data_IF_699952226608
#
_entry.id   IF_699952226608
#
_cell.length_a   1.000
_cell.length_b   1.000
_cell.length_c   1.000
_cell.angle_alpha   90.00
_cell.angle_beta   90.00
_cell.angle_gamma   90.00
#
_symmetry.space_group_name_H-M   'P 1'
#
loop_
_entity.id
_entity.type
_entity.pdbx_description
1 polymer ?
#
# COMPACT_ATOMS: atom_id res chain seq x y z
N UNK A 1 14.91 25.06 -1.93
CA UNK A 1 14.13 25.85 -0.58
C UNK A 1 13.26 24.89 -0.07
N UNK A 2 13.00 24.49 1.07
CA UNK A 2 11.74 23.57 1.79
C UNK A 2 10.67 24.82 1.49
N UNK A 3 9.29 24.85 0.56
CA UNK A 3 8.38 25.78 0.16
C UNK A 3 7.47 24.59 0.47
N UNK A 4 6.08 25.30 0.51
CA UNK A 4 4.36 24.72 0.76
C UNK A 4 4.48 23.98 -1.00
N UNK A 5 4.71 24.36 -1.73
CA UNK A 5 5.08 24.06 -3.18
C UNK A 5 5.82 22.17 -3.27
N UNK A 6 6.93 22.36 -2.36
CA UNK A 6 7.46 21.23 -2.16
C UNK A 6 6.42 20.43 -1.54
N UNK A 7 6.22 21.01 -0.32
CA UNK A 7 5.30 19.73 0.49
C UNK A 7 4.14 19.06 -0.12
N UNK A 8 3.12 20.21 -1.26
CA UNK A 8 2.30 19.56 -1.80
C UNK A 8 2.61 18.44 -2.86
N UNK A 9 3.92 18.32 -3.50
CA UNK A 9 4.11 17.74 -4.35
C UNK A 9 4.87 16.51 -4.15
N UNK A 10 5.78 16.77 -2.83
CA UNK A 10 5.82 15.39 -1.79
C UNK A 10 4.72 14.74 -1.45
N UNK A 11 3.65 15.09 -0.84
CA UNK A 11 2.39 14.39 -0.37
C UNK A 11 1.69 13.99 -1.46
N UNK A 12 1.91 14.64 -3.05
CA UNK A 12 1.01 13.78 -3.56
C UNK A 12 1.62 12.28 -4.41
N UNK A 13 3.05 12.86 -4.56
CA UNK A 13 4.10 11.79 -4.66
C UNK A 13 4.21 10.34 -3.39
N UNK A 14 4.42 10.77 -2.13
CA UNK A 14 4.54 9.49 -1.71
C UNK A 14 2.85 9.14 -1.42
N UNK A 15 1.42 9.43 -1.67
CA UNK A 15 0.11 9.34 -1.65
C UNK A 15 0.36 8.32 -2.82
N UNK A 16 0.74 8.38 -4.34
CA UNK A 16 0.69 7.54 -5.00
C UNK A 16 1.59 6.28 -5.07
N UNK A 17 3.04 6.09 -4.29
CA UNK A 17 3.42 5.44 -3.99
C UNK A 17 2.72 4.01 -2.91
N UNK A 18 2.20 5.02 -2.04
CA UNK A 18 1.28 4.17 -1.00
C UNK A 18 0.29 3.34 -1.88
N UNK A 19 -0.25 3.99 -2.62
CA UNK A 19 -1.56 3.48 -3.32
C UNK A 19 -1.24 2.31 -4.50
N UNK A 20 -0.28 2.45 -5.05
CA UNK A 20 0.08 1.55 -6.08
C UNK A 20 1.12 0.49 -6.18
N UNK A 21 2.26 0.74 -5.03
CA UNK A 21 2.75 -0.07 -4.83
C UNK A 21 3.09 -0.87 -3.02
N UNK A 22 3.20 -1.98 -3.03
CA UNK A 22 3.81 -2.66 -1.67
C UNK A 22 5.53 -2.92 -1.20
N UNK A 23 4.96 -3.02 -0.04
CA UNK A 23 6.69 -2.73 0.35
C UNK A 23 7.25 -4.26 0.53
N UNK A 24 8.40 -4.01 -0.07
CA UNK A 24 9.28 -5.77 -0.37
C UNK A 24 9.15 -6.96 0.47
N UNK A 25 9.08 -6.70 1.67
CA UNK A 25 8.46 -7.65 2.71
C UNK A 25 7.15 -8.25 2.25
N UNK A 26 6.16 -7.32 2.20
CA UNK A 26 5.08 -7.72 1.87
C UNK A 26 4.58 -8.65 0.81
N UNK A 27 5.09 -7.73 -0.12
CA UNK A 27 5.11 -8.83 -1.45
C UNK A 27 6.28 -10.29 -0.96
N UNK A 28 7.72 -10.48 -0.58
CA UNK A 28 7.75 -11.66 -0.44
C UNK A 28 6.95 -12.77 0.33
N UNK A 29 6.12 -11.71 1.45
CA UNK A 29 5.20 -12.23 2.23
C UNK A 29 3.96 -13.23 1.55
N UNK A 30 3.61 -12.51 0.25
CA UNK A 30 2.55 -13.21 0.05
C UNK A 30 3.03 -13.85 -0.88
N UNK A 31 4.11 -14.03 -1.71
CA UNK A 31 4.82 -14.89 -2.34
C UNK A 31 5.13 -16.19 -1.82
N UNK A 32 5.32 -16.53 -0.54
CA UNK A 32 5.56 -17.68 0.46
C UNK A 32 4.41 -17.89 0.96
N UNK A 33 3.27 -17.23 0.52
CA UNK A 33 1.92 -17.57 0.97
C UNK A 33 1.38 -18.54 0.21
N UNK A 34 1.37 -17.73 -1.37
CA UNK A 34 1.48 -18.57 -2.63
C UNK A 34 2.02 -19.89 -2.55
N UNK A 35 3.32 -19.79 -2.03
CA UNK A 35 3.88 -21.27 -2.34
C UNK A 35 3.53 -22.36 -1.60
N UNK A 36 3.49 -21.45 -0.05
CA UNK A 36 3.05 -22.46 0.83
C UNK A 36 1.80 -23.38 0.56
N UNK A 37 0.53 -22.93 -0.25
CA UNK A 37 -0.58 -23.34 -0.64
C UNK A 37 -0.46 -24.09 -1.80
N UNK A 38 0.92 -24.58 -2.35
CA UNK A 38 1.02 -25.51 -3.42
C UNK A 38 0.60 -26.99 -2.96
N UNK A 39 -0.02 -27.66 -4.04
CA UNK A 39 -0.41 -29.34 -3.88
C UNK A 39 0.74 -29.94 -3.45
N UNK A 40 0.33 -31.10 -2.76
CA UNK A 40 1.59 -31.90 -2.51
C UNK A 40 2.11 -32.41 -3.78
N UNK A 41 2.69 -32.68 -4.22
CA UNK A 41 3.01 -33.35 -5.32
C UNK A 41 4.11 -35.02 -5.02
N UNK A 42 3.19 -35.68 -4.69
CA UNK A 42 3.28 -36.94 -4.15
C UNK A 42 2.81 -37.32 -5.99
N UNK A 43 3.43 -38.77 -6.30
CA UNK A 43 2.61 -39.39 -6.95
C UNK A 43 2.15 -40.63 -6.82
N UNK A 44 1.32 -40.26 -5.25
CA UNK A 44 1.12 -41.04 -4.50
C UNK A 44 -0.71 -41.04 -5.01
N UNK A 45 -1.41 -42.19 -5.75
CA UNK A 45 -2.51 -42.05 -5.41
C UNK A 45 -3.28 -42.24 -4.27
N UNK A 46 -3.58 -41.25 -3.41
CA UNK A 46 -4.06 -41.46 -2.40
C UNK A 46 -5.35 -40.05 -2.28
N UNK A 47 -6.63 -40.71 -1.96
CA UNK A 47 -7.50 -39.69 -2.07
C UNK A 47 -7.30 -39.09 -0.51
N UNK A 48 -7.64 -37.81 -0.82
CA UNK A 48 -7.14 -36.87 1.05
C UNK A 48 -8.88 -37.01 1.37
N UNK A 49 -8.55 -38.26 2.29
CA UNK A 49 -9.74 -37.96 3.23
C UNK A 49 -9.38 -38.09 4.58
N UNK A 50 -8.26 -39.30 5.48
CA UNK A 50 -7.84 -39.14 6.58
C UNK A 50 -5.65 -39.27 6.37
N UNK A 51 -5.35 -38.01 6.27
CA UNK A 51 -3.61 -38.31 7.23
C UNK A 51 -2.87 -39.18 6.55
N UNK A 52 -2.21 -37.70 5.49
CA UNK A 52 -0.83 -38.23 4.62
C UNK A 52 0.45 -38.01 5.85
N UNK A 53 1.52 -38.82 5.63
CA UNK A 53 2.45 -39.41 6.40
C UNK A 53 4.02 -38.78 5.79
N UNK A 54 3.59 -37.79 4.46
CA UNK A 54 4.53 -37.15 4.12
C UNK A 54 4.94 -36.17 4.67
N UNK A 55 5.86 -35.91 5.33
CA UNK A 55 6.28 -34.16 6.14
C UNK A 55 6.17 -32.84 5.46
N UNK A 56 5.18 -32.82 4.65
CA UNK A 56 4.78 -31.55 3.64
C UNK A 56 4.31 -30.67 5.18
N UNK A 57 5.02 -29.46 4.78
CA UNK A 57 5.00 -28.28 5.50
C UNK A 57 3.90 -27.20 5.02
N UNK A 58 3.15 -28.07 3.56
CA UNK A 58 2.41 -26.92 2.84
C UNK A 58 0.52 -27.05 3.33
N UNK A 59 -0.34 -25.87 2.94
CA UNK A 59 -1.30 -25.82 3.42
C UNK A 59 -2.43 -25.54 2.12
N UNK A 60 -2.58 -27.54 1.88
CA UNK A 60 -2.58 -27.63 0.15
C UNK A 60 -4.18 -27.10 0.42
N UNK A 61 -4.74 -25.71 -0.17
CA UNK A 61 -5.75 -25.31 0.14
C UNK A 61 -6.30 -24.33 -1.34
N UNK A 62 -6.46 -25.08 -2.53
CA UNK A 62 -6.70 -25.03 -3.84
C UNK A 62 -7.30 -23.31 -4.02
N UNK A 63 -8.44 -22.96 -3.18
CA UNK A 63 -9.54 -21.84 -2.61
C UNK A 63 -7.91 -20.55 -2.62
N UNK A 64 -7.44 -20.86 -1.83
CA UNK A 64 -6.18 -19.81 -0.93
C UNK A 64 -5.84 -19.75 -2.15
N UNK A 65 -5.02 -20.52 -2.44
CA UNK A 65 -3.89 -20.64 -3.67
C UNK A 65 -4.35 -19.62 -5.02
N UNK A 66 -5.84 -19.56 -5.17
CA UNK A 66 -6.39 -18.76 -6.17
C UNK A 66 -6.92 -17.26 -5.80
N UNK A 67 -7.05 -17.07 -4.86
CA UNK A 67 -7.20 -16.02 -4.36
C UNK A 67 -5.62 -15.27 -3.76
N UNK A 68 -4.53 -15.92 -3.42
CA UNK A 68 -3.34 -15.15 -3.24
C UNK A 68 -2.53 -14.95 -4.61
N UNK A 69 -2.79 -15.66 -5.42
CA UNK A 69 -2.66 -15.43 -7.05
C UNK A 69 -3.20 -14.47 -8.15
N UNK A 70 -4.39 -13.97 -7.56
CA UNK A 70 -5.45 -12.57 -7.72
C UNK A 70 -5.00 -11.64 -7.49
N UNK A 71 -4.24 -11.82 -5.81
CA UNK A 71 -3.42 -10.60 -4.76
C UNK A 71 -2.37 -10.28 -5.95
N UNK A 72 -1.53 -11.23 -5.62
CA UNK A 72 0.10 -11.22 -6.53
C UNK A 72 -0.30 -9.98 -8.08
N UNK A 73 -1.49 -10.90 -8.65
CA UNK A 73 -1.48 -9.97 -9.73
C UNK A 73 -2.07 -8.63 -9.81
N UNK A 74 -2.87 -8.47 -9.05
CA UNK A 74 -2.93 -7.15 -8.97
C UNK A 74 -2.13 -6.47 -8.19
N UNK A 75 -1.77 -6.77 -7.60
CA UNK A 75 -0.06 -6.01 -7.04
C UNK A 75 0.84 -5.91 -8.23
N UNK A 76 1.10 -6.64 -9.32
CA UNK A 76 1.79 -6.47 -10.47
C UNK A 76 1.17 -5.37 -11.39
N UNK A 77 -0.29 -5.19 -11.75
CA UNK A 77 -1.26 -4.43 -12.13
C UNK A 77 -1.29 -3.10 -11.54
N UNK A 78 -1.49 -3.04 -10.83
CA UNK A 78 -1.46 -1.66 -9.28
C UNK A 78 -0.06 -0.74 -9.83
N UNK A 79 1.34 -1.71 -10.26
CA UNK A 79 2.59 -0.75 -10.20
C UNK A 79 2.49 -0.76 -11.71
N UNK A 80 2.30 -1.40 -12.79
CA UNK A 80 2.64 -1.09 -14.28
C UNK A 80 1.26 -0.17 -14.36
N UNK A 81 0.13 0.06 -14.14
CA UNK A 81 -1.02 0.64 -14.71
C UNK A 81 -0.90 2.30 -13.56
N UNK A 82 -0.21 2.05 -12.68
CA UNK A 82 0.05 3.67 -11.68
C UNK A 82 -1.33 3.51 -11.17
N UNK A 83 -2.10 2.62 -10.76
CA UNK A 83 -3.50 2.71 -10.09
C UNK A 83 -3.92 2.22 -8.57
N UNK A 84 -4.66 2.43 -7.93
CA UNK A 84 -4.42 1.76 -6.66
C UNK A 84 -4.94 0.64 -6.58
N UNK A 85 -4.19 0.17 -5.71
CA UNK A 85 -3.85 -1.57 -5.34
C UNK A 85 -5.56 -1.86 -5.00
N UNK A 86 -6.07 -1.44 -3.72
CA UNK A 86 -7.21 -1.76 -3.29
C UNK A 86 -8.45 -0.37 -3.88
N UNK A 87 -9.83 -0.41 -3.93
CA UNK A 87 -10.88 0.16 -4.24
C UNK A 87 -11.04 1.15 -3.34
N UNK A 88 -10.63 0.93 -1.46
CA UNK A 88 -10.61 1.51 -0.66
C UNK A 88 -9.36 1.93 -0.86
N UNK A 89 -9.14 3.37 -0.93
CA UNK A 89 -7.44 4.01 -0.46
C UNK A 89 -7.48 4.65 0.89
N UNK A 90 -8.49 4.49 1.43
CA UNK A 90 -8.38 4.15 3.07
C UNK A 90 -8.63 5.75 3.94
N UNK A 91 -8.06 6.43 4.67
CA UNK A 91 -7.38 7.77 4.95
C UNK A 91 -6.05 7.86 5.36
N UNK A 92 -6.00 9.21 4.65
CA UNK A 92 -4.60 10.36 4.43
C UNK A 92 -4.37 10.25 5.62
N UNK A 93 -3.25 9.68 6.88
CA UNK A 93 -2.61 10.01 8.15
C UNK A 93 -1.50 10.43 8.25
N UNK A 94 -1.17 12.05 8.45
CA UNK A 94 0.29 12.30 8.36
C UNK A 94 0.82 12.43 10.05
N UNK A 95 1.91 12.05 9.82
CA UNK A 95 2.98 12.14 10.95
C UNK A 95 3.85 13.13 10.90
N UNK A 96 4.31 14.05 11.25
CA UNK A 96 4.95 15.35 10.52
C UNK A 96 6.16 15.73 12.13
N UNK A 97 7.15 15.63 11.62
CA UNK A 97 8.15 16.04 12.68
C UNK A 97 8.84 17.21 11.85
N UNK A 98 8.65 18.68 12.68
CA UNK A 98 8.94 19.69 12.09
C UNK A 98 10.10 19.96 13.13
N UNK A 99 11.81 20.38 13.03
CA UNK A 99 12.29 21.23 13.92
C UNK A 99 12.44 22.97 13.16
N UNK A 100 12.37 23.25 14.08
CA UNK A 100 12.70 25.10 14.22
C UNK A 100 14.01 25.59 13.57
N UNK A 101 14.87 24.69 13.52
CA UNK A 101 16.00 25.45 12.38
C UNK A 101 17.30 26.08 13.38
N UNK A 102 16.79 25.96 14.48
CA UNK A 102 17.74 26.33 15.93
C UNK A 102 19.01 25.56 15.62
N UNK A 103 20.22 26.17 15.43
CA UNK A 103 21.19 25.16 15.28
C UNK A 103 21.71 24.64 14.52
N UNK A 104 21.59 24.60 12.77
CA UNK A 104 21.71 24.36 11.96
C UNK A 104 21.81 24.91 11.22
N UNK A 105 21.91 26.11 11.20
CA UNK A 105 22.58 27.63 10.42
C UNK A 105 21.31 27.40 9.06
N UNK A 106 20.26 26.68 9.58
CA UNK A 106 19.31 27.20 7.94
C UNK A 106 17.63 27.78 8.75
N UNK A 107 17.90 28.97 8.28
CA UNK A 107 16.81 29.86 8.22
C UNK A 107 15.69 28.92 8.21
N UNK A 108 14.55 28.30 8.42
CA UNK A 108 13.43 27.16 8.05
C UNK A 108 12.31 28.70 8.27
N UNK A 109 12.01 28.92 6.28
CA UNK A 109 10.82 30.26 6.65
C UNK A 109 9.42 29.41 6.19
N UNK A 110 9.58 28.27 7.04
CA UNK A 110 8.29 27.43 7.18
C UNK A 110 7.61 27.52 8.35
N UNK A 111 5.94 27.47 8.68
CA UNK A 111 5.42 27.48 9.48
C UNK A 111 4.76 26.22 9.75
N UNK A 112 4.20 25.21 10.55
CA UNK A 112 3.18 24.71 10.38
C UNK A 112 2.08 24.49 10.16
N UNK A 113 1.91 25.88 10.12
CA UNK A 113 0.61 25.83 8.98
C UNK A 113 0.87 26.26 7.50
N UNK A 114 1.97 26.46 7.32
CA UNK A 114 2.20 25.93 5.81
C UNK A 114 2.46 24.55 5.00
N UNK A 115 3.18 24.20 6.23
CA UNK A 115 2.77 22.33 6.01
C UNK A 115 1.64 21.43 6.12
N UNK A 116 1.12 22.27 6.72
CA UNK A 116 -0.19 21.46 6.96
C UNK A 116 -1.54 21.66 5.59
N UNK A 117 -0.69 23.18 5.43
CA UNK A 117 -1.60 23.67 3.99
C UNK A 117 -1.47 23.04 2.40
N UNK A 118 0.16 23.11 2.33
CA UNK A 118 0.92 22.13 1.60
C UNK A 118 0.20 20.85 1.66
N UNK A 119 0.26 19.75 2.33
CA UNK A 119 -0.17 18.58 2.91
C UNK A 119 -1.77 18.58 2.25
N UNK A 120 -2.40 19.42 2.25
CA UNK A 120 -3.75 19.27 2.35
C UNK A 120 -4.34 19.66 0.86
N UNK A 121 -3.41 20.57 0.16
CA UNK A 121 -3.20 20.95 -1.76
C UNK A 121 -2.73 19.48 -2.32
N UNK A 122 -1.61 19.03 -1.02
CA UNK A 122 -1.00 17.45 -1.90
C UNK A 122 -2.33 16.09 -1.96
N UNK A 123 -3.07 16.42 -1.12
CA UNK A 123 -4.21 15.64 -0.92
C UNK A 123 -5.27 15.45 -1.73
N UNK A 124 -5.48 16.94 -1.99
CA UNK A 124 -6.46 17.39 -3.08
C UNK A 124 -6.04 16.92 -4.51
N UNK A 125 -4.52 17.27 -5.15
CA UNK A 125 -3.94 16.88 -6.45
C UNK A 125 -3.61 15.13 -6.05
N UNK A 126 -3.71 14.72 -5.42
CA UNK A 126 -3.43 13.15 -5.15
C UNK A 126 -4.44 12.50 -5.63
N UNK A 127 -5.92 13.12 -4.85
CA UNK A 127 -7.16 12.71 -5.05
C UNK A 127 -7.18 12.57 -6.68
N UNK A 128 -6.96 13.41 -7.46
CA UNK A 128 -7.57 13.91 -9.16
C UNK A 128 -6.41 12.86 -9.81
N UNK A 129 -5.44 13.05 -9.55
CA UNK A 129 -4.61 12.37 -10.12
C UNK A 129 -3.98 10.84 -9.59
N UNK A 130 -4.29 10.29 -9.13
CA UNK A 130 -3.83 8.89 -8.39
C UNK A 130 -5.60 7.95 -8.48
N UNK A 131 -6.31 8.82 -8.98
CA UNK A 131 -7.88 8.66 -8.34
C UNK A 131 -8.43 8.06 -7.24
N UNK A 132 -8.02 8.79 -6.11
CA UNK A 132 -8.27 8.25 -4.71
C UNK A 132 -9.79 8.12 -4.46
N UNK A 133 -10.45 7.26 -4.00
CA UNK A 133 -11.53 7.36 -3.50
C UNK A 133 -11.90 8.70 -2.34
N UNK A 134 -12.93 8.99 -2.91
CA UNK A 134 -13.42 10.36 -2.22
C UNK A 134 -14.32 9.84 -0.36
N UNK A 135 -13.29 9.42 0.46
CA UNK A 135 -13.90 8.55 1.41
C UNK A 135 -13.94 9.19 2.51
N UNK A 136 -13.70 10.30 2.53
CA UNK A 136 -14.25 11.67 3.88
C UNK A 136 -15.33 12.70 3.52
N UNK A 137 -16.59 12.41 4.15
CA UNK A 137 -17.45 13.14 3.27
C UNK A 137 -17.74 14.23 4.73
N UNK A 138 -18.62 15.21 3.91
CA UNK A 138 -18.88 16.04 5.02
C UNK A 138 -20.59 15.24 5.73
N UNK A 139 -20.53 15.24 7.10
CA UNK A 139 -21.54 14.43 7.79
C UNK A 139 -22.99 14.90 7.34
N UNK A 140 -23.13 16.27 7.25
CA UNK A 140 -24.01 17.48 7.14
C UNK A 140 -24.65 17.10 5.72
N UNK A 141 -23.31 17.15 4.68
CA UNK A 141 -23.93 17.98 3.33
C UNK A 141 -23.39 16.83 1.94
N UNK A 142 -23.51 15.98 2.77
CA UNK A 142 -22.58 15.08 1.96
C UNK A 142 -22.85 15.09 -0.06
#
# INVERSE_FOLDING_TARGET
MLSKELIRGVTAEILRRAETTLPKDVKAALARAYERECECGCECGCECGYGCECGCEGEGNEIAKVQLEAMLENVRLAEELQRPLCQDTGLPLFFVKFGNGRGSGRNLNLSLVEIERGIIEGVKEATETIPLRPNVVNALTR
#
